data_IF_452232014670
#
_entry.id   IF_452232014670
#
_cell.length_a   1.000
_cell.length_b   1.000
_cell.length_c   1.000
_cell.angle_alpha   90.00
_cell.angle_beta   90.00
_cell.angle_gamma   90.00
#
_symmetry.space_group_name_H-M   'P 1'
#
loop_
_entity.id
_entity.type
_entity.pdbx_description
1 polymer ?
#
# COMPACT_ATOMS: atom_id res chain seq x y z
N UNK A 1 -26.56 -17.61 -5.69
CA UNK A 1 -26.37 -16.16 -4.52
C UNK A 1 -25.40 -15.30 -5.09
N UNK A 2 -26.58 -14.09 -5.73
CA UNK A 2 -25.67 -13.14 -6.20
C UNK A 2 -25.52 -12.17 -5.79
N UNK A 3 -23.96 -12.27 -5.53
CA UNK A 3 -23.79 -11.17 -4.25
C UNK A 3 -23.57 -9.56 -4.99
N UNK A 4 -24.15 -9.07 -4.92
CA UNK A 4 -24.06 -7.91 -5.66
C UNK A 4 -23.49 -6.84 -4.12
N UNK A 5 -22.53 -6.12 -4.64
CA UNK A 5 -22.06 -5.28 -3.98
C UNK A 5 -22.44 -4.30 -2.85
N UNK A 6 -23.23 -3.60 -1.90
CA UNK A 6 -24.31 -2.33 -1.73
C UNK A 6 -23.47 -1.04 -2.11
N UNK A 7 -22.57 -1.12 -2.70
CA UNK A 7 -21.94 0.23 -3.13
C UNK A 7 -23.17 0.22 -4.86
N UNK A 8 -23.62 -0.73 -5.35
CA UNK A 8 -24.30 -0.70 -6.49
C UNK A 8 -25.51 -0.04 -6.11
N UNK A 9 -26.23 -0.16 -4.91
CA UNK A 9 -27.21 0.27 -4.64
C UNK A 9 -27.64 1.30 -4.42
N UNK A 10 -26.67 2.19 -4.36
CA UNK A 10 -26.40 3.98 -3.95
C UNK A 10 -26.25 4.63 -5.08
N UNK A 11 -24.96 3.79 -5.83
CA UNK A 11 -24.69 4.99 -7.38
C UNK A 11 -24.79 4.01 -8.56
N UNK A 12 -25.80 3.23 -8.68
CA UNK A 12 -26.53 2.79 -10.26
C UNK A 12 -27.59 3.68 -10.89
N UNK A 13 -27.35 4.65 -11.10
CA UNK A 13 -27.63 5.46 -12.15
C UNK A 13 -27.04 5.93 -13.69
N UNK A 14 -27.69 6.07 -14.77
CA UNK A 14 -27.66 6.50 -15.54
C UNK A 14 -26.21 6.81 -15.86
N UNK A 15 -26.15 8.36 -15.49
CA UNK A 15 -24.97 9.46 -15.17
C UNK A 15 -23.33 8.80 -14.08
N UNK A 16 -24.10 7.84 -13.32
CA UNK A 16 -22.51 7.29 -12.59
C UNK A 16 -21.88 6.65 -13.33
N UNK A 17 -20.87 6.71 -13.20
CA UNK A 17 -19.34 6.35 -13.74
C UNK A 17 -18.99 4.82 -12.78
N UNK A 18 -19.75 4.83 -11.87
CA UNK A 18 -19.59 3.69 -11.17
C UNK A 18 -21.24 2.73 -10.83
N UNK A 19 -22.11 3.00 -12.14
CA UNK A 19 -23.12 2.14 -12.37
C UNK A 19 -22.98 0.67 -12.91
N UNK A 20 -24.07 -0.28 -12.43
CA UNK A 20 -23.22 -1.51 -13.53
C UNK A 20 -23.73 -1.26 -14.94
N UNK A 21 -24.67 -0.15 -15.49
CA UNK A 21 -23.85 0.10 -17.01
C UNK A 21 -23.36 0.23 -17.03
N UNK A 22 -22.45 1.14 -16.55
CA UNK A 22 -21.23 2.03 -16.85
C UNK A 22 -20.17 1.08 -17.04
N UNK A 23 -20.01 0.13 -16.21
CA UNK A 23 -19.03 -1.04 -16.11
C UNK A 23 -19.34 -1.82 -17.06
N UNK A 24 -20.15 -2.30 -17.02
CA UNK A 24 -20.45 -3.12 -18.11
C UNK A 24 -19.91 -2.82 -19.68
N UNK A 25 -20.46 -1.52 -19.83
CA UNK A 25 -20.22 -0.72 -21.00
C UNK A 25 -18.38 -0.27 -21.16
N UNK A 26 -17.44 -0.69 -20.20
CA UNK A 26 -16.46 -0.17 -19.94
C UNK A 26 -15.85 -1.15 -19.66
N UNK A 27 -16.29 -2.69 -19.59
CA UNK A 27 -15.26 -3.87 -19.15
C UNK A 27 -14.33 -4.13 -19.88
N UNK A 28 -13.20 -3.59 -19.18
CA UNK A 28 -11.14 -4.16 -19.79
C UNK A 28 -11.81 -5.50 -19.14
N UNK A 29 -10.74 -6.25 -20.25
CA UNK A 29 -10.28 -8.01 -20.10
C UNK A 29 -9.50 -7.60 -18.70
N UNK A 30 -9.92 -8.18 -17.40
CA UNK A 30 -9.09 -8.21 -16.37
C UNK A 30 -7.73 -9.09 -16.60
N UNK A 31 -7.66 -9.72 -16.93
CA UNK A 31 -6.60 -10.66 -17.62
C UNK A 31 -6.54 -11.58 -19.01
N UNK A 32 -5.26 -10.90 -19.54
CA UNK A 32 -5.53 -11.67 -20.80
C UNK A 32 -4.35 -13.05 -20.61
N UNK A 33 -4.75 -14.17 -21.29
CA UNK A 33 -4.09 -15.14 -21.54
C UNK A 33 -2.15 -15.08 -22.22
N UNK A 34 -1.56 -14.46 -20.88
CA UNK A 34 0.00 -14.69 -21.05
C UNK A 34 0.98 -15.57 -20.93
N UNK A 35 1.91 -15.29 -21.61
CA UNK A 35 3.00 -16.72 -21.39
C UNK A 35 4.10 -16.18 -20.76
N UNK A 36 4.17 -16.60 -19.32
CA UNK A 36 5.40 -16.27 -18.81
C UNK A 36 6.56 -17.67 -18.96
N UNK A 37 7.45 -17.17 -19.65
CA UNK A 37 8.54 -18.39 -20.23
C UNK A 37 9.34 -18.67 -18.80
N UNK A 38 9.52 -19.82 -18.57
CA UNK A 38 9.87 -20.36 -17.33
C UNK A 38 11.56 -20.06 -17.31
N UNK A 39 12.30 -19.11 -16.42
CA UNK A 39 13.81 -19.07 -16.46
C UNK A 39 14.58 -19.50 -14.91
N UNK A 40 15.65 -19.71 -15.20
CA UNK A 40 16.21 -20.29 -13.62
C UNK A 40 16.13 -18.62 -12.86
N UNK A 41 15.84 -18.90 -11.45
CA UNK A 41 15.86 -17.59 -10.67
C UNK A 41 17.46 -16.96 -10.98
N UNK A 42 17.81 -15.29 -10.88
CA UNK A 42 18.53 -15.16 -10.67
C UNK A 42 19.62 -14.72 -9.36
N UNK A 43 20.36 -15.37 -9.10
CA UNK A 43 20.31 -15.67 -7.60
C UNK A 43 22.08 -14.73 -7.20
N UNK A 44 21.73 -13.26 -6.58
CA UNK A 44 23.11 -12.84 -6.55
C UNK A 44 23.85 -13.37 -5.47
N UNK A 45 24.97 -13.79 -5.93
CA UNK A 45 26.14 -14.23 -4.45
C UNK A 45 26.45 -13.07 -3.72
N UNK A 46 26.18 -13.43 -2.12
CA UNK A 46 26.68 -12.37 -1.53
C UNK A 46 26.35 -11.10 -1.53
N UNK A 47 26.27 -10.35 -0.25
CA UNK A 47 26.06 -8.97 0.11
C UNK A 47 26.93 -8.37 -0.78
N UNK A 48 26.58 -6.51 -1.15
CA UNK A 48 27.55 -5.79 -1.51
C UNK A 48 27.65 -4.26 -0.39
N UNK A 49 28.61 -3.82 -0.69
CA UNK A 49 29.35 -2.93 0.02
C UNK A 49 28.06 -1.65 0.21
N UNK A 50 28.08 -1.11 1.27
CA UNK A 50 26.97 -0.15 1.10
C UNK A 50 28.04 1.31 0.26
N UNK A 51 26.97 2.00 -0.32
CA UNK A 51 27.04 2.94 -1.52
C UNK A 51 27.43 2.12 -2.79
N UNK A 52 28.06 0.62 -2.96
CA UNK A 52 28.46 0.11 -4.04
C UNK A 52 27.12 0.65 -5.43
N UNK A 53 27.64 0.11 -6.38
CA UNK A 53 26.34 -0.24 -7.51
C UNK A 53 27.10 -1.76 -8.07
N UNK A 54 26.18 -3.33 -7.78
CA UNK A 54 26.14 -3.91 -8.78
C UNK A 54 24.91 -3.88 -9.53
N UNK A 55 25.70 -4.36 -11.40
CA UNK A 55 24.93 -4.63 -12.18
C UNK A 55 24.59 -6.01 -12.38
N UNK A 56 23.52 -6.27 -12.49
CA UNK A 56 22.42 -7.15 -12.75
C UNK A 56 22.27 -7.54 -13.98
N UNK A 57 22.39 -8.73 -15.09
CA UNK A 57 21.93 -9.00 -16.34
C UNK A 57 20.85 -9.61 -16.12
N UNK A 58 19.76 -9.05 -16.65
CA UNK A 58 18.46 -10.07 -16.51
C UNK A 58 18.32 -11.24 -18.08
N UNK A 59 17.49 -11.82 -18.08
CA UNK A 59 17.38 -13.27 -18.76
C UNK A 59 17.20 -12.85 -20.54
N UNK A 60 16.87 -11.27 -20.17
CA UNK A 60 16.30 -10.69 -22.07
C UNK A 60 18.07 -9.96 -22.44
N UNK A 61 18.86 -9.91 -21.80
CA UNK A 61 20.04 -9.28 -21.63
C UNK A 61 20.18 -7.76 -21.33
N UNK A 62 19.03 -7.89 -20.98
CA UNK A 62 18.93 -6.04 -20.28
C UNK A 62 20.12 -5.70 -18.96
N UNK A 63 19.80 -4.82 -18.63
CA UNK A 63 21.16 -4.76 -17.47
C UNK A 63 20.26 -3.91 -16.19
N UNK A 64 20.45 -3.84 -15.07
CA UNK A 64 19.63 -3.22 -14.15
C UNK A 64 21.12 -2.77 -13.17
N UNK A 65 20.99 -1.84 -12.61
CA UNK A 65 22.23 -1.25 -11.39
C UNK A 65 21.25 -0.89 -10.40
N UNK A 66 21.70 -2.09 -9.08
CA UNK A 66 21.37 -1.91 -8.01
C UNK A 66 22.01 -1.50 -7.22
N UNK A 67 21.87 0.00 -6.75
CA UNK A 67 22.85 0.76 -5.88
C UNK A 67 22.46 0.98 -4.45
N UNK A 68 23.58 0.60 -3.54
CA UNK A 68 22.66 -0.25 -1.59
C UNK A 68 23.03 1.50 -1.24
N UNK A 69 21.76 1.77 -0.35
CA UNK A 69 22.00 2.81 0.71
C UNK A 69 23.15 3.34 0.83
N UNK A 70 24.18 4.06 1.79
CA UNK A 70 25.19 4.70 1.93
C UNK A 70 25.45 4.42 3.21
N UNK A 71 26.64 4.15 4.53
CA UNK A 71 26.68 3.93 5.54
C UNK A 71 26.07 5.23 6.36
N UNK A 72 26.01 6.23 6.00
CA UNK A 72 26.38 7.02 6.22
C UNK A 72 24.95 8.30 5.98
N UNK A 73 24.02 7.59 5.13
CA UNK A 73 22.79 8.14 4.82
C UNK A 73 21.86 8.04 6.12
N UNK A 74 21.24 9.22 6.47
CA UNK A 74 20.51 9.54 7.50
C UNK A 74 18.89 9.31 6.94
N UNK A 75 18.26 7.81 7.25
CA UNK A 75 16.81 7.75 6.44
C UNK A 75 15.78 8.66 6.96
N UNK A 76 15.99 9.46 8.55
CA UNK A 76 15.24 9.68 8.85
C UNK A 76 14.87 11.32 8.26
N UNK A 77 15.60 11.97 7.44
CA UNK A 77 15.52 13.35 7.08
C UNK A 77 14.50 12.81 5.42
N UNK A 78 13.30 12.96 5.00
CA UNK A 78 12.66 13.23 4.80
C UNK A 78 13.07 13.54 2.79
N UNK A 79 13.85 14.77 3.53
CA UNK A 79 14.34 15.41 2.09
C UNK A 79 15.87 14.89 0.99
N UNK A 80 16.31 14.17 2.45
CA UNK A 80 17.39 13.20 2.45
C UNK A 80 16.56 12.05 1.31
N UNK A 81 15.86 11.61 1.38
CA UNK A 81 15.31 10.45 1.10
C UNK A 81 14.74 11.11 -0.57
N UNK A 82 14.19 12.01 -0.24
CA UNK A 82 13.97 12.36 -2.07
C UNK A 82 14.66 12.54 -2.67
N UNK A 83 15.86 13.46 -2.06
CA UNK A 83 16.85 13.69 -2.86
C UNK A 83 17.69 12.55 -3.72
N UNK A 84 17.77 11.43 -2.44
CA UNK A 84 18.79 9.91 -2.75
C UNK A 84 17.65 9.35 -4.02
N UNK A 85 16.32 9.49 -3.96
CA UNK A 85 15.24 8.99 -5.05
C UNK A 85 15.51 9.10 -6.40
N UNK A 86 15.62 10.51 -6.24
CA UNK A 86 16.48 11.64 -7.29
C UNK A 86 17.30 11.34 -8.29
N UNK A 87 18.33 11.32 -7.36
CA UNK A 87 19.58 10.96 -7.91
C UNK A 87 20.02 9.67 -8.32
N UNK A 88 19.31 8.82 -7.98
CA UNK A 88 19.19 7.49 -8.56
C UNK A 88 18.57 7.27 -9.81
N UNK A 89 17.28 8.23 -9.81
CA UNK A 89 16.39 7.80 -11.11
C UNK A 89 17.35 8.46 -12.18
N UNK A 90 18.19 9.50 -12.24
CA UNK A 90 19.08 10.25 -12.80
C UNK A 90 20.13 9.35 -13.50
N UNK A 91 20.56 8.48 -12.76
CA UNK A 91 21.28 7.64 -12.58
C UNK A 91 20.68 5.85 -13.42
N UNK A 92 19.77 6.24 -13.41
CA UNK A 92 19.32 4.72 -14.03
C UNK A 92 19.31 3.69 -12.86
N UNK A 93 19.26 3.84 -11.52
CA UNK A 93 19.89 2.95 -10.44
C UNK A 93 18.68 2.72 -9.33
N UNK A 94 18.37 1.40 -9.37
CA UNK A 94 17.51 1.02 -8.69
C UNK A 94 17.98 1.12 -7.16
N UNK A 95 17.41 1.89 -5.99
CA UNK A 95 17.97 1.68 -4.63
C UNK A 95 17.57 0.45 -3.86
N UNK A 96 18.43 0.31 -3.17
CA UNK A 96 18.22 -1.27 -2.17
C UNK A 96 18.81 -0.70 -0.50
N UNK A 97 17.96 -1.19 0.63
CA UNK A 97 18.08 -0.55 1.82
C UNK A 97 16.72 0.11 2.42
N UNK A 98 17.41 0.79 3.25
CA UNK A 98 16.34 1.51 4.35
C UNK A 98 16.46 3.11 3.36
N UNK A 99 15.16 3.26 2.61
CA UNK A 99 15.31 4.45 1.82
C UNK A 99 14.81 5.83 3.11
N UNK A 100 13.90 5.01 3.82
CA UNK A 100 13.13 6.55 4.96
C UNK A 100 12.13 5.83 5.82
N UNK A 101 12.25 6.30 6.88
CA UNK A 101 12.10 5.70 8.26
C UNK A 101 11.51 7.27 9.15
N UNK A 102 10.15 7.34 9.42
CA UNK A 102 9.53 8.13 10.59
C UNK A 102 9.12 7.78 11.84
N UNK A 103 10.03 7.67 13.21
CA UNK A 103 9.35 7.43 14.34
C UNK A 103 8.20 8.16 14.75
N UNK A 104 8.24 9.46 14.16
CA UNK A 104 7.30 10.05 15.21
C UNK A 104 5.70 10.29 14.43
N UNK A 105 5.39 8.88 13.27
CA UNK A 105 4.25 8.31 12.99
C UNK A 105 3.77 7.45 13.61
N UNK A 106 2.81 7.63 14.49
CA UNK A 106 1.83 7.01 14.80
C UNK A 106 1.07 6.17 14.06
N UNK A 107 1.03 4.61 14.57
CA UNK A 107 0.34 3.51 14.00
C UNK A 107 -0.91 3.68 13.73
N UNK A 108 -1.47 3.10 12.93
CA UNK A 108 -3.18 3.18 12.34
C UNK A 108 -4.10 2.74 13.83
N UNK A 109 -3.25 1.78 14.48
CA UNK A 109 -4.28 1.60 15.41
C UNK A 109 -4.03 2.36 16.70
N UNK A 110 -2.96 2.99 17.10
CA UNK A 110 -3.02 4.25 18.05
C UNK A 110 -4.10 5.06 17.51
N UNK A 111 -3.89 5.59 15.83
CA UNK A 111 -4.74 6.97 15.51
C UNK A 111 -5.97 6.25 15.42
N UNK A 112 -6.71 4.97 15.46
CA UNK A 112 -7.71 4.76 15.11
C UNK A 112 -8.25 4.72 16.72
N UNK A 113 -7.77 4.79 18.03
CA UNK A 113 -7.58 4.85 19.31
C UNK A 113 -8.68 3.47 19.79
N UNK A 114 -8.29 2.20 19.12
CA UNK A 114 -9.14 1.03 19.19
C UNK A 114 -8.08 0.37 20.40
N UNK A 115 -9.59 -0.66 20.99
CA UNK A 115 -8.65 -1.50 22.04
C UNK A 115 -8.01 -2.73 21.87
N UNK A 116 -7.12 -3.00 22.38
CA UNK A 116 -6.46 -4.20 22.06
C UNK A 116 -7.17 -5.74 21.88
N UNK A 117 -8.47 -5.55 22.24
CA UNK A 117 -9.10 -6.74 22.17
C UNK A 117 -9.65 -7.05 20.70
N UNK A 118 -10.20 -8.08 20.02
CA UNK A 118 -10.54 -7.57 18.43
C UNK A 118 -12.21 -7.35 18.43
N UNK A 119 -12.37 -6.15 17.91
CA UNK A 119 -13.05 -5.50 17.86
C UNK A 119 -14.95 -6.63 16.93
N UNK A 120 -14.81 -7.79 16.56
CA UNK A 120 -15.04 -8.81 16.05
C UNK A 120 -15.71 -9.71 17.03
N UNK A 121 -15.33 -9.68 18.48
CA UNK A 121 -15.61 -10.88 19.25
C UNK A 121 -16.07 -10.14 20.32
N UNK A 122 -16.50 -8.40 20.52
CA UNK A 122 -16.53 -7.62 21.59
C UNK A 122 -18.39 -8.44 21.70
N UNK A 123 -18.71 -8.00 23.22
CA UNK A 123 -20.13 -8.81 23.50
C UNK A 123 -20.92 -7.48 23.58
N UNK A 124 -22.49 -7.26 23.05
CA UNK A 124 -23.17 -6.10 22.82
C UNK A 124 -23.38 -5.57 23.76
N UNK A 125 -23.14 -5.81 25.11
CA UNK A 125 -22.73 -5.12 26.46
C UNK A 125 -22.16 -4.43 26.45
N UNK A 126 -20.73 -3.92 25.74
CA UNK A 126 -19.72 -3.65 25.39
C UNK A 126 -20.03 -2.14 24.13
N UNK A 127 -20.74 -3.11 23.18
CA UNK A 127 -21.05 -2.59 21.91
C UNK A 127 -21.72 -1.38 21.54
N UNK A 128 -23.26 -1.61 22.75
CA UNK A 128 -24.61 -1.46 22.66
C UNK A 128 -24.35 -0.07 23.74
N UNK A 129 -24.39 1.21 23.37
CA UNK A 129 -24.54 2.66 25.23
C UNK A 129 -26.18 2.23 25.80
N UNK A 130 -26.27 2.24 27.05
CA UNK A 130 -27.44 2.56 27.62
C UNK A 130 -27.72 3.41 26.85
N UNK A 131 -29.54 3.15 27.66
CA UNK A 131 -30.08 4.57 27.07
C UNK A 131 -30.51 5.89 27.73
N UNK A 132 -29.50 5.68 28.65
CA UNK A 132 -28.85 7.14 29.32
C UNK A 132 -28.39 8.33 28.38
N UNK A 133 -26.68 6.80 28.32
CA UNK A 133 -25.66 7.36 27.31
C UNK A 133 -26.18 7.59 26.15
N UNK A 134 -26.98 6.78 25.20
CA UNK A 134 -27.93 7.19 23.93
C UNK A 134 -28.30 8.59 23.69
N UNK A 135 -29.79 8.77 24.97
CA UNK A 135 -30.28 10.17 24.99
C UNK A 135 -29.38 11.02 24.86
N UNK A 136 -27.95 10.86 25.92
CA UNK A 136 -27.01 12.34 26.06
C UNK A 136 -26.67 12.20 24.81
N UNK A 137 -25.93 11.66 24.25
CA UNK A 137 -24.99 11.31 22.90
C UNK A 137 -26.57 12.72 21.77
N UNK A 138 -27.18 12.30 22.03
CA UNK A 138 -28.14 12.69 20.37
C UNK A 138 -28.89 13.91 21.31
N UNK A 139 -28.87 15.09 22.30
CA UNK A 139 -28.96 15.53 22.81
C UNK A 139 -28.34 16.38 22.43
N UNK A 140 -26.53 16.17 22.43
CA UNK A 140 -25.32 16.90 22.39
C UNK A 140 -25.14 17.38 20.78
N UNK A 141 -26.29 16.65 19.90
CA UNK A 141 -25.68 16.63 18.44
C UNK A 141 -27.30 17.52 17.95
N UNK A 142 -27.82 17.92 18.66
CA UNK A 142 -29.05 18.89 18.83
C UNK A 142 -28.76 20.28 18.88
#
# INVERSE_FOLDING_TARGET
>A
LDVISPCVTFNNHESSTKSYKYAKDHELPLHELDFVPSFEPIELAGDFDPGAVREVKLHDGSIIRLRKTDRDYDPTSKAGAMQLLLDAESQQEFLTGLLFYDQSRRNFVDQLNVIDEPLATLPLSRTRPSKEAFDQVMKSLM
#
